data_IF_677070371308
#
_entry.id   IF_677070371308
#
_cell.length_a   1.000
_cell.length_b   1.000
_cell.length_c   1.000
_cell.angle_alpha   90.00
_cell.angle_beta   90.00
_cell.angle_gamma   90.00
#
_symmetry.space_group_name_H-M   'P 1'
#
loop_
_entity.id
_entity.type
_entity.pdbx_description
1 polymer ?
#
# COMPACT_ATOMS: atom_id res chain seq x y z
N UNK A 1 39.07 -7.78 46.78
CA UNK A 1 37.93 -8.44 47.70
C UNK A 1 36.66 -7.73 46.85
N UNK A 2 36.05 -7.87 46.14
CA UNK A 2 34.80 -7.72 45.84
C UNK A 2 33.76 -6.88 46.37
N UNK A 3 34.11 -5.88 46.63
CA UNK A 3 32.94 -4.61 47.45
C UNK A 3 31.36 -5.12 47.33
N UNK A 4 31.26 -5.49 46.23
CA UNK A 4 29.63 -5.54 46.51
C UNK A 4 29.47 -6.85 46.42
N UNK A 5 29.95 -7.77 47.17
CA UNK A 5 29.28 -8.82 47.74
C UNK A 5 29.21 -8.71 48.95
N UNK A 6 30.14 -7.96 49.97
CA UNK A 6 29.11 -7.23 51.21
C UNK A 6 28.54 -6.52 51.24
N UNK A 7 28.25 -5.77 50.75
CA UNK A 7 26.83 -4.59 50.42
C UNK A 7 25.85 -4.96 49.90
N UNK A 8 25.93 -6.20 49.09
CA UNK A 8 24.38 -6.83 48.77
C UNK A 8 24.13 -8.13 49.20
N UNK A 9 24.51 -8.76 50.17
CA UNK A 9 24.13 -9.61 51.11
C UNK A 9 23.49 -10.73 50.29
N UNK A 10 22.32 -11.77 50.71
CA UNK A 10 21.63 -12.77 50.04
C UNK A 10 21.01 -12.56 48.56
N UNK A 11 20.92 -10.61 48.49
CA UNK A 11 20.41 -10.40 47.31
C UNK A 11 20.88 -10.01 46.19
N UNK A 12 22.41 -10.44 46.19
CA UNK A 12 23.72 -10.12 45.21
C UNK A 12 23.18 -11.11 43.96
N UNK A 13 22.81 -12.34 43.96
CA UNK A 13 22.28 -13.75 43.38
C UNK A 13 21.24 -12.68 42.64
N UNK A 14 20.49 -11.84 43.30
CA UNK A 14 19.28 -11.13 42.02
C UNK A 14 19.45 -10.37 41.22
N UNK A 15 20.71 -9.52 42.09
CA UNK A 15 21.08 -8.83 41.40
C UNK A 15 22.12 -8.80 40.19
N UNK A 16 23.34 -9.85 40.38
CA UNK A 16 24.14 -10.39 39.24
C UNK A 16 23.13 -11.00 37.88
N UNK A 17 21.59 -11.06 38.19
CA UNK A 17 20.41 -11.30 37.18
C UNK A 17 20.14 -10.83 36.80
N UNK A 18 20.41 -9.16 36.76
CA UNK A 18 19.12 -8.65 36.79
C UNK A 18 17.99 -7.79 37.11
N UNK A 19 18.16 -7.93 38.74
CA UNK A 19 16.76 -8.45 38.99
C UNK A 19 15.23 -8.95 38.80
N UNK A 20 15.27 -9.59 37.56
CA UNK A 20 14.42 -10.05 37.06
C UNK A 20 13.41 -8.74 36.30
N UNK A 21 13.74 -7.69 36.85
CA UNK A 21 13.33 -6.67 36.07
C UNK A 21 13.28 -6.20 34.43
N UNK A 22 14.62 -6.84 34.28
CA UNK A 22 14.95 -6.69 33.21
C UNK A 22 14.16 -8.07 32.16
N UNK A 23 13.62 -8.88 32.55
CA UNK A 23 13.35 -10.17 32.02
C UNK A 23 11.61 -9.45 31.84
N UNK A 24 10.87 -8.77 32.86
CA UNK A 24 9.92 -8.04 33.11
C UNK A 24 9.59 -7.14 32.08
N UNK A 25 10.80 -6.02 31.87
CA UNK A 25 10.49 -4.65 31.00
C UNK A 25 10.94 -5.48 29.32
N UNK A 26 11.78 -6.34 29.02
CA UNK A 26 11.58 -6.73 28.05
C UNK A 26 10.56 -7.80 27.34
N UNK A 27 9.44 -8.47 28.56
CA UNK A 27 8.71 -9.27 27.66
C UNK A 27 7.07 -8.15 27.95
N UNK A 28 7.38 -7.22 28.58
CA UNK A 28 5.71 -6.30 28.57
C UNK A 28 6.09 -5.15 27.53
N UNK A 29 7.55 -4.79 27.42
CA UNK A 29 7.91 -3.44 26.02
C UNK A 29 8.34 -3.94 24.84
N UNK A 30 9.57 -4.42 25.33
CA UNK A 30 10.50 -4.86 24.25
C UNK A 30 9.99 -5.84 23.18
N UNK A 31 9.40 -7.14 23.90
CA UNK A 31 8.71 -7.95 22.60
C UNK A 31 7.47 -7.52 21.77
N UNK A 32 7.05 -6.95 22.67
CA UNK A 32 5.33 -6.33 21.65
C UNK A 32 6.09 -5.25 20.50
N UNK A 33 6.82 -4.70 21.06
CA UNK A 33 7.39 -3.44 19.87
C UNK A 33 8.00 -4.17 19.03
N UNK A 34 8.69 -4.88 19.05
CA UNK A 34 9.53 -5.61 17.88
C UNK A 34 8.49 -6.55 17.38
N UNK A 35 7.29 -7.15 17.71
CA UNK A 35 6.64 -8.02 17.17
C UNK A 35 5.80 -7.25 16.34
N UNK A 36 5.50 -6.22 16.64
CA UNK A 36 4.75 -4.55 16.18
C UNK A 36 4.87 -4.00 14.65
N UNK A 37 6.95 -3.97 15.14
CA UNK A 37 7.73 -3.42 13.48
C UNK A 37 7.85 -4.70 12.77
N UNK A 38 7.63 -5.53 13.29
CA UNK A 38 7.64 -6.61 12.09
C UNK A 38 6.38 -6.93 11.41
N UNK A 39 5.48 -6.71 12.69
CA UNK A 39 3.81 -6.94 11.61
C UNK A 39 4.00 -5.61 10.77
N UNK A 40 4.45 -4.41 10.93
CA UNK A 40 4.00 -3.54 9.91
C UNK A 40 5.12 -3.15 8.54
N UNK A 41 5.96 -3.98 9.11
CA UNK A 41 7.46 -4.51 8.05
C UNK A 41 7.05 -5.55 6.53
N UNK A 42 5.91 -6.48 7.62
CA UNK A 42 4.95 -7.48 6.89
C UNK A 42 4.13 -6.81 5.76
N UNK A 43 3.66 -5.93 6.66
CA UNK A 43 2.20 -5.08 6.16
C UNK A 43 2.59 -4.34 4.87
N UNK A 44 3.57 -3.52 5.27
CA UNK A 44 4.22 -2.72 4.35
C UNK A 44 4.74 -3.56 2.75
N UNK A 45 5.47 -4.62 3.13
CA UNK A 45 5.93 -5.78 2.07
C UNK A 45 4.68 -6.04 0.74
N UNK A 46 3.69 -7.13 2.22
CA UNK A 46 2.54 -7.57 1.38
C UNK A 46 1.67 -6.38 0.66
N UNK A 47 1.53 -5.26 1.35
CA UNK A 47 0.11 -4.13 0.79
C UNK A 47 0.63 -3.47 -0.16
N UNK A 48 1.99 -2.96 0.17
CA UNK A 48 2.58 -2.17 -1.34
C UNK A 48 2.99 -3.10 -2.13
N UNK A 49 4.35 -3.98 -2.10
CA UNK A 49 4.27 -4.64 -3.45
C UNK A 49 3.04 -4.97 -3.84
N UNK A 50 1.97 -6.11 -3.78
CA UNK A 50 1.36 -6.68 -4.33
C UNK A 50 0.47 -4.91 -4.61
N UNK A 51 -0.02 -4.11 -4.54
CA UNK A 51 -0.59 -2.42 -5.19
C UNK A 51 -0.15 -2.12 -5.91
N UNK A 52 1.14 -2.29 -5.98
CA UNK A 52 2.38 -1.39 -7.09
C UNK A 52 2.69 -2.62 -8.10
N UNK A 53 2.37 -3.82 -8.31
CA UNK A 53 2.31 -5.04 -9.02
C UNK A 53 1.06 -5.14 -10.01
N UNK A 54 -0.16 -4.72 -8.83
CA UNK A 54 -1.24 -4.80 -9.46
C UNK A 54 -1.27 -3.58 -10.17
N UNK A 55 -0.82 -2.51 -10.01
CA UNK A 55 -1.20 -1.70 -10.68
C UNK A 55 -0.64 -1.26 -12.16
N UNK A 56 0.97 -1.60 -11.72
CA UNK A 56 1.59 -2.25 -12.89
C UNK A 56 0.84 -2.89 -13.78
N UNK A 57 0.28 -4.58 -13.50
CA UNK A 57 -0.18 -5.30 -14.29
C UNK A 57 -1.43 -4.52 -14.80
N UNK A 58 -2.00 -3.71 -14.20
CA UNK A 58 -3.21 -3.14 -14.55
C UNK A 58 -2.79 -2.04 -15.55
N UNK A 59 -1.89 -0.91 -15.45
CA UNK A 59 -1.52 -0.81 -16.55
C UNK A 59 -0.81 -0.71 -17.64
N UNK A 60 -0.42 -2.12 -17.87
CA UNK A 60 0.46 -2.84 -18.57
C UNK A 60 -0.94 -3.85 -19.59
N UNK A 61 -2.06 -4.48 -19.11
CA UNK A 61 -3.47 -4.93 -19.45
C UNK A 61 -4.17 -3.85 -20.39
N UNK A 62 -4.20 -2.86 -19.81
CA UNK A 62 -4.86 -1.51 -20.82
C UNK A 62 -3.82 -1.15 -21.87
N UNK A 63 -2.82 -1.53 -22.07
CA UNK A 63 -1.45 -0.52 -23.06
C UNK A 63 -1.48 -2.35 -24.24
N UNK A 64 -1.74 -3.68 -23.51
CA UNK A 64 -1.80 -4.51 -24.07
C UNK A 64 -3.69 -4.18 -25.07
N UNK A 65 -4.36 -3.93 -24.56
CA UNK A 65 -5.57 -3.89 -24.92
C UNK A 65 -5.73 -2.68 -26.22
N UNK A 66 -5.16 -1.70 -25.63
CA UNK A 66 -5.18 -0.74 -26.81
C UNK A 66 -4.39 -0.96 -27.65
N UNK A 67 -2.88 -1.35 -27.74
CA UNK A 67 -2.60 -1.73 -29.28
C UNK A 67 -3.37 -2.84 -29.61
N UNK A 68 -4.12 -4.15 -29.24
CA UNK A 68 -4.53 -4.39 -29.93
C UNK A 68 -5.83 -3.89 -31.13
N UNK A 69 -6.46 -2.88 -30.15
CA UNK A 69 -7.18 -2.11 -30.58
C UNK A 69 -6.67 -0.96 -32.32
N UNK A 70 -5.45 -1.04 -32.09
CA UNK A 70 -4.71 -0.48 -33.31
C UNK A 70 -4.38 -1.32 -34.10
N UNK A 71 -5.03 -1.80 -35.04
CA UNK A 71 -5.20 -2.81 -36.20
C UNK A 71 -4.66 -2.02 -37.52
N UNK A 72 -4.17 -0.96 -37.50
CA UNK A 72 -3.15 -0.06 -38.55
C UNK A 72 -4.20 0.40 -39.92
N UNK A 73 -5.65 -0.46 -39.89
CA UNK A 73 -6.72 0.01 -40.92
C UNK A 73 -7.30 1.81 -40.32
N UNK A 74 -6.82 2.87 -41.47
CA UNK A 74 -7.11 3.88 -41.56
C UNK A 74 -8.59 4.25 -41.27
N UNK A 75 -9.57 3.24 -41.81
CA UNK A 75 -11.01 3.07 -42.08
C UNK A 75 -11.28 3.25 -40.88
N UNK A 76 -11.05 2.05 -39.67
CA UNK A 76 -11.36 2.15 -38.63
C UNK A 76 -11.46 2.99 -37.94
N UNK A 77 -9.85 4.63 -37.65
CA UNK A 77 -10.17 5.42 -37.00
C UNK A 77 -10.78 6.40 -37.51
N UNK A 78 -11.27 6.91 -38.76
CA UNK A 78 -12.01 7.40 -39.55
C UNK A 78 -13.51 7.53 -38.83
N UNK A 79 -13.92 5.87 -38.94
CA UNK A 79 -15.28 4.92 -38.60
C UNK A 79 -15.34 5.58 -37.15
N UNK A 80 -14.67 5.57 -36.30
CA UNK A 80 -14.55 5.89 -34.85
C UNK A 80 -14.75 7.49 -34.44
N UNK A 81 -13.90 7.85 -35.31
CA UNK A 81 -13.70 9.82 -35.13
C UNK A 81 -15.43 10.13 -35.47
N UNK A 82 -15.72 9.55 -36.70
CA UNK A 82 -17.49 9.94 -37.29
C UNK A 82 -18.10 9.77 -36.50
N UNK A 83 -18.04 8.34 -35.47
CA UNK A 83 -19.22 8.30 -34.29
C UNK A 83 -19.04 9.06 -33.48
N UNK A 84 -17.44 9.39 -32.71
CA UNK A 84 -17.15 10.13 -31.73
C UNK A 84 -17.90 11.81 -32.07
N UNK A 85 -17.73 12.18 -33.24
CA UNK A 85 -18.04 13.57 -33.26
C UNK A 85 -20.13 14.06 -33.63
N UNK A 86 -20.23 12.50 -34.19
CA UNK A 86 -21.56 12.74 -34.28
C UNK A 86 -22.25 12.18 -32.80
N UNK A 87 -22.06 11.61 -31.86
CA UNK A 87 -22.30 11.33 -30.16
C UNK A 87 -21.83 12.60 -29.41
N UNK A 88 -20.92 13.87 -29.44
CA UNK A 88 -20.64 14.79 -29.09
C UNK A 88 -21.49 15.95 -29.32
N UNK A 89 -22.02 15.71 -31.17
CA UNK A 89 -22.86 16.66 -31.44
C UNK A 89 -24.36 16.61 -30.79
N UNK A 90 -24.90 15.61 -30.34
CA UNK A 90 -25.90 14.57 -30.03
C UNK A 90 -25.84 15.18 -28.51
N UNK A 91 -24.74 14.54 -27.74
CA UNK A 91 -25.26 15.11 -25.97
C UNK A 91 -24.82 16.94 -26.07
N UNK A 92 -24.20 17.54 -27.02
CA UNK A 92 -24.81 19.19 -27.16
C UNK A 92 -25.62 19.64 -26.83
N UNK A 93 -26.49 19.09 -28.17
CA UNK A 93 -27.74 19.29 -28.65
C UNK A 93 -28.95 19.08 -27.19
N UNK A 94 -28.79 17.71 -26.71
CA UNK A 94 -29.23 17.25 -25.92
C UNK A 94 -29.02 18.20 -24.32
N UNK A 95 -27.96 18.48 -24.11
CA UNK A 95 -27.81 19.51 -23.04
C UNK A 95 -28.21 20.75 -23.11
N UNK A 96 -28.02 21.24 -24.32
CA UNK A 96 -28.59 22.47 -24.85
C UNK A 96 -30.03 23.04 -24.73
N UNK A 97 -30.73 22.14 -24.90
CA UNK A 97 -32.13 21.97 -25.07
C UNK A 97 -32.63 21.64 -23.75
N UNK A 98 -32.07 20.69 -22.94
CA UNK A 98 -32.42 20.45 -21.66
C UNK A 98 -32.20 22.00 -20.81
N UNK A 99 -31.06 22.49 -21.36
CA UNK A 99 -30.70 24.10 -20.13
C UNK A 99 -31.64 24.78 -20.97
N UNK A 100 -32.52 24.74 -22.14
CA UNK A 100 -33.54 25.93 -22.36
C UNK A 100 -34.32 25.70 -21.99
N UNK A 101 -34.95 24.72 -21.74
CA UNK A 101 -35.99 24.21 -20.93
C UNK A 101 -36.76 24.04 -19.51
N UNK A 102 -35.34 24.70 -18.88
CA UNK A 102 -35.40 24.92 -17.02
C UNK A 102 -35.36 26.15 -17.15
#
# INVERSE_FOLDING_TARGET
ADPGRLLLGPLHRHAATGFHLDAVYHRLFVRPVLAGAELVRFLDREVIDTYVRGTALGANGLGRLVRRAQTGNVQTYVSWLLAGSAALVIAVVVLSTTNAGS
#
